data_IF_156886961731
#
_entry.id   IF_156886961731
#
_cell.length_a   1.000
_cell.length_b   1.000
_cell.length_c   1.000
_cell.angle_alpha   90.00
_cell.angle_beta   90.00
_cell.angle_gamma   90.00
#
_symmetry.space_group_name_H-M   'P 1'
#
loop_
_entity.id
_entity.type
_entity.pdbx_description
1 polymer ?
#
# COMPACT_ATOMS: atom_id res chain seq x y z
N UNK A 1 12.34 -1.39 -7.47
CA UNK A 1 10.37 -1.74 -7.15
C UNK A 1 10.29 -3.57 -7.31
N UNK A 2 11.00 -4.07 -8.26
CA UNK A 2 11.16 -5.07 -8.59
C UNK A 2 11.76 -6.12 -7.87
N UNK A 3 12.65 -6.08 -6.61
CA UNK A 3 12.53 -6.89 -5.25
C UNK A 3 11.76 -6.87 -4.22
N UNK A 4 11.04 -5.98 -4.55
CA UNK A 4 10.30 -5.78 -3.09
C UNK A 4 9.06 -6.26 -3.22
N UNK A 5 8.76 -6.50 -4.53
CA UNK A 5 7.28 -7.11 -5.57
C UNK A 5 8.15 -8.68 -5.44
N UNK A 6 9.16 -9.01 -5.76
CA UNK A 6 9.36 -10.78 -5.74
C UNK A 6 9.55 -11.21 -4.31
N UNK A 7 9.72 -10.60 -3.18
CA UNK A 7 10.19 -10.72 -1.74
C UNK A 7 8.24 -10.69 -1.50
N UNK A 8 7.38 -9.65 -1.58
CA UNK A 8 6.29 -9.79 -1.00
C UNK A 8 5.05 -10.41 -2.01
N UNK A 9 5.28 -10.73 -2.86
CA UNK A 9 4.08 -10.96 -4.01
C UNK A 9 4.28 -12.63 -4.31
N UNK A 10 3.06 -13.58 -4.11
CA UNK A 10 3.44 -14.81 -4.64
C UNK A 10 3.81 -14.68 -6.59
N UNK A 11 4.44 -15.27 -6.98
CA UNK A 11 4.56 -15.50 -8.34
C UNK A 11 2.96 -16.16 -9.30
N UNK A 12 2.78 -15.69 -10.38
CA UNK A 12 1.42 -15.81 -10.90
C UNK A 12 0.34 -14.92 -10.20
N UNK A 13 0.56 -14.12 -9.31
CA UNK A 13 -0.50 -13.07 -9.22
C UNK A 13 -0.54 -12.02 -10.36
N UNK A 14 -1.68 -11.53 -10.27
CA UNK A 14 -1.98 -10.48 -10.84
C UNK A 14 -1.88 -8.60 -10.63
N UNK A 15 -0.94 -8.43 -10.53
CA UNK A 15 -0.55 -6.84 -9.88
C UNK A 15 -1.53 -6.09 -10.92
N UNK A 16 -2.37 -4.57 -10.40
CA UNK A 16 -2.81 -3.80 -11.13
C UNK A 16 -2.10 -2.45 -10.86
N UNK A 17 -1.77 -1.97 -11.34
CA UNK A 17 -1.55 -0.18 -10.93
C UNK A 17 -2.32 0.75 -12.11
N UNK A 18 -1.48 2.19 -11.28
CA UNK A 18 -2.10 3.42 -12.16
C UNK A 18 -0.84 2.71 -13.51
N UNK A 19 -0.91 3.72 -14.66
CA UNK A 19 -0.12 4.25 -15.74
C UNK A 19 1.05 4.95 -15.42
N UNK A 20 1.84 4.92 -14.49
CA UNK A 20 2.79 5.69 -14.36
C UNK A 20 4.35 4.61 -14.95
N UNK A 21 4.82 5.40 -15.75
CA UNK A 21 6.12 4.97 -16.16
C UNK A 21 7.27 4.00 -15.58
N UNK A 22 7.20 4.35 -13.91
CA UNK A 22 8.10 3.75 -13.17
C UNK A 22 7.68 2.23 -13.34
N UNK A 23 5.98 1.94 -13.25
CA UNK A 23 5.64 0.60 -12.81
C UNK A 23 5.91 -0.60 -14.26
N UNK A 24 6.29 -0.03 -15.49
CA UNK A 24 6.34 -0.44 -16.74
C UNK A 24 7.27 -1.83 -16.27
N UNK A 25 8.66 -1.96 -15.21
CA UNK A 25 9.48 -2.80 -15.21
C UNK A 25 8.87 -4.17 -14.46
N UNK A 26 7.60 -3.94 -14.60
CA UNK A 26 6.46 -5.03 -13.84
C UNK A 26 6.65 -5.69 -15.08
N UNK A 27 5.22 -5.73 -15.77
CA UNK A 27 5.56 -5.90 -17.26
C UNK A 27 6.52 -7.12 -18.03
N UNK A 28 7.51 -6.41 -17.58
CA UNK A 28 8.59 -7.28 -17.89
C UNK A 28 9.18 -8.56 -17.11
N UNK A 29 8.34 -8.48 -15.99
CA UNK A 29 8.72 -9.52 -15.06
C UNK A 29 7.81 -11.12 -15.35
N UNK A 30 8.36 -12.05 -16.26
CA UNK A 30 7.87 -13.25 -16.53
C UNK A 30 6.62 -14.11 -15.11
N UNK A 31 7.18 -13.23 -13.96
CA UNK A 31 6.64 -13.80 -12.89
C UNK A 31 5.39 -13.51 -12.36
N UNK A 32 5.09 -12.42 -13.61
CA UNK A 32 3.04 -11.66 -12.79
C UNK A 32 2.82 -11.26 -13.77
N UNK A 33 1.09 -11.32 -13.81
CA UNK A 33 0.62 -10.55 -14.85
C UNK A 33 0.37 -9.36 -14.50
N UNK A 34 0.57 -8.53 -15.64
CA UNK A 34 0.89 -6.78 -15.18
C UNK A 34 -0.74 -6.04 -15.74
N UNK A 35 -1.59 -5.75 -15.21
CA UNK A 35 -2.44 -5.37 -15.45
C UNK A 35 -2.66 -3.39 -15.04
N UNK A 36 -2.76 -2.42 -16.06
CA UNK A 36 -2.85 -1.16 -15.84
C UNK A 36 -4.07 -0.67 -15.93
N UNK A 37 -4.45 0.75 -14.91
CA UNK A 37 -5.28 1.14 -15.23
C UNK A 37 -4.83 2.56 -15.86
N UNK A 38 -5.81 3.38 -16.81
CA UNK A 38 -5.48 4.96 -17.04
C UNK A 38 -6.87 5.55 -16.79
N UNK A 39 -6.73 6.26 -15.51
CA UNK A 39 -7.27 7.24 -14.95
C UNK A 39 -7.64 8.51 -15.91
N UNK A 40 -7.05 8.61 -16.80
CA UNK A 40 -7.53 9.85 -18.03
C UNK A 40 -8.75 9.23 -18.93
N UNK A 41 -8.67 7.58 -18.84
CA UNK A 41 -9.62 7.45 -19.72
C UNK A 41 -10.53 6.74 -19.14
N UNK A 42 -10.33 5.48 -18.01
CA UNK A 42 -11.04 4.57 -16.99
C UNK A 42 -10.93 4.78 -15.77
N UNK A 43 -12.01 4.71 -15.08
CA UNK A 43 -11.74 4.00 -13.67
C UNK A 43 -11.56 2.78 -13.29
N UNK A 44 -12.39 2.12 -14.58
CA UNK A 44 -12.10 0.53 -14.24
C UNK A 44 -11.77 -0.22 -15.61
N UNK A 45 -10.55 -0.51 -15.54
CA UNK A 45 -10.76 -1.54 -16.83
C UNK A 45 -11.53 -2.25 -17.39
N UNK A 46 -11.13 -2.86 -18.84
CA UNK A 46 -11.52 -3.64 -19.62
C UNK A 46 -12.46 -4.72 -19.25
N UNK A 47 -11.01 -5.46 -17.91
CA UNK A 47 -11.07 -6.65 -17.21
C UNK A 47 -11.92 -6.64 -16.38
N UNK A 48 -12.52 -5.31 -16.11
CA UNK A 48 -13.32 -4.91 -14.74
C UNK A 48 -12.16 -4.85 -13.42
N UNK A 49 -10.69 -4.25 -13.56
CA UNK A 49 -10.09 -4.50 -12.59
C UNK A 49 -9.85 -2.58 -12.26
N UNK A 50 -10.00 -2.38 -10.71
CA UNK A 50 -9.72 -1.21 -10.53
C UNK A 50 -8.81 -1.03 -8.96
N UNK A 51 -8.13 0.22 -9.18
CA UNK A 51 -7.12 0.18 -8.36
C UNK A 51 -7.90 1.23 -6.69
N UNK A 52 -8.98 1.41 -6.20
CA UNK A 52 -9.80 1.87 -5.28
C UNK A 52 -9.64 1.63 -4.38
N UNK A 53 -9.59 0.53 -4.04
CA UNK A 53 -9.19 0.04 -2.73
C UNK A 53 -7.78 0.55 -2.23
N UNK A 54 -6.76 0.63 -2.69
CA UNK A 54 -5.45 1.51 -2.63
C UNK A 54 -5.47 2.68 -2.41
N UNK A 55 -6.24 3.50 -3.31
CA UNK A 55 -6.41 5.00 -3.14
C UNK A 55 -7.17 5.03 -1.96
N UNK A 56 -8.37 4.46 -1.46
CA UNK A 56 -9.35 4.43 -0.23
C UNK A 56 -8.25 4.38 0.67
N UNK A 57 -7.58 3.46 0.75
CA UNK A 57 -6.44 3.38 2.12
C UNK A 57 -5.63 4.37 2.10
N UNK A 58 -4.71 5.22 0.79
CA UNK A 58 -4.11 6.22 1.11
C UNK A 58 -4.72 7.58 1.34
N UNK A 59 -5.81 7.56 0.96
CA UNK A 59 -6.84 8.30 1.67
C UNK A 59 -6.99 8.77 3.23
N UNK A 60 -7.32 7.64 3.88
CA UNK A 60 -8.14 7.09 5.28
C UNK A 60 -6.31 7.64 6.23
N UNK A 61 -5.05 6.94 5.24
CA UNK A 61 -3.85 7.37 5.50
C UNK A 61 -3.57 8.51 5.79
N UNK A 62 -4.20 9.48 4.73
CA UNK A 62 -3.64 10.80 4.70
C UNK A 62 -4.25 11.77 5.87
N UNK A 63 -5.76 11.11 6.05
CA UNK A 63 -6.71 12.07 6.88
C UNK A 63 -6.06 11.75 8.24
N UNK A 64 -5.97 10.52 8.47
CA UNK A 64 -5.29 10.30 9.63
C UNK A 64 -4.07 11.32 10.01
N UNK A 65 -3.54 11.31 9.73
CA UNK A 65 -1.98 12.12 9.55
C UNK A 65 -2.12 13.93 9.94
N UNK A 66 -2.20 14.27 10.74
CA UNK A 66 -1.99 16.13 11.12
C UNK A 66 -1.12 16.45 10.03
N UNK A 67 -1.80 17.70 9.36
CA UNK A 67 -0.62 18.51 8.40
C UNK A 67 1.05 18.93 8.93
N UNK A 68 0.70 19.48 9.99
CA UNK A 68 2.02 19.44 10.99
C UNK A 68 3.16 18.34 10.64
N UNK A 69 2.15 16.98 10.89
CA UNK A 69 2.77 15.83 10.20
C UNK A 69 3.48 15.30 9.35
N UNK A 70 3.04 15.71 8.24
CA UNK A 70 3.56 15.51 7.00
C UNK A 70 4.75 16.01 6.39
N UNK A 71 5.76 16.03 6.99
CA UNK A 71 7.50 16.07 6.99
C UNK A 71 7.90 14.81 6.97
N UNK A 72 9.09 15.07 5.83
CA UNK A 72 9.73 13.88 5.59
C UNK A 72 10.53 13.21 6.92
N UNK A 73 10.86 13.80 8.02
CA UNK A 73 11.11 13.48 9.18
C UNK A 73 10.42 12.23 9.74
N UNK A 74 9.16 12.60 9.65
CA UNK A 74 7.87 11.94 10.24
C UNK A 74 7.01 11.26 9.69
N UNK A 75 7.29 11.60 8.07
CA UNK A 75 6.25 10.38 7.60
C UNK A 75 6.55 9.21 7.81
N UNK A 76 7.43 8.86 7.79
CA UNK A 76 7.81 7.22 8.15
C UNK A 76 6.93 6.33 9.37
N UNK A 77 7.47 6.91 10.40
CA UNK A 77 6.76 7.06 11.63
C UNK A 77 5.45 6.70 11.80
N UNK A 78 4.70 7.77 10.91
CA UNK A 78 2.95 7.62 10.49
C UNK A 78 2.77 6.91 10.22
N UNK A 79 3.84 5.98 8.66
CA UNK A 79 2.96 5.32 8.02
C UNK A 79 3.29 3.78 8.45
N UNK A 80 3.92 3.79 9.97
CA UNK A 80 4.18 2.34 10.90
C UNK A 80 3.28 2.52 11.63
N UNK A 81 2.89 3.68 12.07
CA UNK A 81 2.22 3.71 13.15
C UNK A 81 0.55 3.33 12.59
N UNK A 82 0.35 3.66 11.35
CA UNK A 82 -1.24 3.30 10.82
C UNK A 82 -0.98 1.85 10.05
N UNK A 83 -0.17 1.66 9.66
CA UNK A 83 0.36 -0.29 9.60
C UNK A 83 0.10 -1.09 10.67
N UNK A 84 0.77 -0.78 11.90
CA UNK A 84 0.26 -1.22 13.32
C UNK A 84 -1.09 -0.88 13.55
N UNK A 85 -1.80 -0.15 13.70
CA UNK A 85 -3.00 -0.05 14.13
C UNK A 85 -4.37 -0.95 13.96
N UNK A 86 -3.59 -0.86 12.08
CA UNK A 86 -4.76 -1.54 10.96
C UNK A 86 -4.37 -3.21 11.37
N UNK A 87 -2.99 -3.50 11.58
CA UNK A 87 -2.91 -5.20 12.14
C UNK A 87 -2.94 -4.99 13.55
N UNK A 88 -3.95 -4.59 14.43
CA UNK A 88 -4.45 -4.99 15.70
C UNK A 88 -5.47 -3.95 15.70
N UNK A 89 -6.10 -3.51 14.85
CA UNK A 89 -7.93 -3.26 14.92
C UNK A 89 -9.08 -3.87 15.50
N UNK A 90 -8.43 -4.99 15.90
CA UNK A 90 -9.09 -6.21 16.42
C UNK A 90 -8.62 -6.12 18.09
N UNK A 91 -8.15 -6.15 18.48
CA UNK A 91 -7.58 -5.77 19.97
C UNK A 91 -7.64 -4.28 20.81
N UNK A 92 -6.99 -4.05 21.68
CA UNK A 92 -7.27 -2.63 22.82
C UNK A 92 -5.78 -2.76 22.37
N UNK A 93 -5.64 -1.25 21.84
CA UNK A 93 -4.26 -0.95 21.16
C UNK A 93 -3.37 -0.53 22.09
N UNK A 94 -3.74 0.17 23.57
CA UNK A 94 -3.04 -0.10 24.72
C UNK A 94 -2.24 -1.32 25.26
N UNK A 95 -2.66 -2.15 25.41
CA UNK A 95 -2.48 -3.46 25.73
C UNK A 95 -1.74 -3.91 24.45
N UNK A 96 -1.70 -4.00 23.68
CA UNK A 96 -0.82 -4.82 22.42
C UNK A 96 0.29 -3.58 22.72
N UNK A 97 0.18 -2.34 22.55
CA UNK A 97 1.35 -1.44 22.39
C UNK A 97 2.14 -1.78 24.04
N UNK A 98 1.79 -2.12 25.54
CA UNK A 98 2.48 -2.23 26.22
C UNK A 98 3.24 -3.56 26.34
N UNK A 99 2.47 -4.11 25.46
CA UNK A 99 3.20 -5.49 25.33
C UNK A 99 4.43 -5.30 24.13
N UNK A 100 3.96 -4.97 23.13
CA UNK A 100 5.02 -4.31 22.07
C UNK A 100 6.18 -3.98 23.20
N UNK A 101 5.64 -3.22 23.74
CA UNK A 101 7.75 -2.53 24.70
C UNK A 101 8.28 -3.94 25.45
N UNK A 102 7.74 -4.73 26.21
CA UNK A 102 7.80 -5.70 26.91
C UNK A 102 8.68 -6.49 26.48
N UNK A 103 8.92 -6.86 24.77
CA UNK A 103 9.75 -7.59 23.91
C UNK A 103 10.96 -6.36 23.32
N UNK A 104 11.26 -5.61 23.96
CA UNK A 104 12.35 -4.90 23.47
C UNK A 104 13.48 -4.63 24.99
#
# INVERSE_FOLDING_TARGET
MTRLILKNVLPGSIIVTDGWKGYYTIKKDQNFTHETINHAIEFVNSAGLHSNTIEGTWSCLKYLIPIRMRVKEKVDFKVFEFIWRRKHENFDLWEVFIESLKNF
#
